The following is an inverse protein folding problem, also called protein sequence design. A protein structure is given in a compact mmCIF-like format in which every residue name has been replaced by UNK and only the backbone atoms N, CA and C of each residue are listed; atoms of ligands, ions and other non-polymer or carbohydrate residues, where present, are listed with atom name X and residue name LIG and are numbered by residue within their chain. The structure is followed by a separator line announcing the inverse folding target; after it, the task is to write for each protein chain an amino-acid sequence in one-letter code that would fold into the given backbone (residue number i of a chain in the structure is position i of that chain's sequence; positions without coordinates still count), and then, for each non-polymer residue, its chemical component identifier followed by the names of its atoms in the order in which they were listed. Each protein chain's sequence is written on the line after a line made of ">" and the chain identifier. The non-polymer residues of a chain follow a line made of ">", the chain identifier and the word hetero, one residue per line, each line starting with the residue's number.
data_IF_233248357812
#
_entry.id   IF_233248357812
#
_cell.length_a   1.000
_cell.length_b   1.000
_cell.length_c   1.000
_cell.angle_alpha   90.00
_cell.angle_beta   90.00
_cell.angle_gamma   90.00
#
_symmetry.space_group_name_H-M   'P 1'
#
loop_
_entity.id
_entity.type
_entity.pdbx_description
1 polymer ?
#
# COMPACT_ATOMS: atom_id res chain seq x y z
N UNK A 1 22.78 26.75 -9.54
CA UNK A 1 22.52 24.79 -9.77
C UNK A 1 24.11 23.79 -9.81
N UNK A 2 25.02 24.92 -9.53
CA UNK A 2 26.56 24.33 -9.25
C UNK A 2 26.57 23.11 -7.65
N UNK A 3 26.44 24.19 -6.88
CA UNK A 3 26.25 23.89 -5.55
C UNK A 3 25.29 22.93 -5.08
N UNK A 4 24.24 22.74 -5.85
CA UNK A 4 23.24 21.39 -5.88
C UNK A 4 23.72 20.46 -6.48
N UNK A 5 24.62 20.18 -7.41
CA UNK A 5 24.89 18.92 -7.72
C UNK A 5 26.84 18.32 -7.46
N UNK A 6 27.55 19.47 -6.93
CA UNK A 6 28.80 19.16 -6.33
C UNK A 6 28.67 18.69 -4.69
N UNK A 7 27.58 19.42 -3.93
CA UNK A 7 27.27 19.30 -2.50
C UNK A 7 26.23 18.65 -2.17
N UNK A 8 25.02 19.20 -2.59
CA UNK A 8 23.92 18.51 -1.94
C UNK A 8 23.20 17.64 -2.30
N UNK A 9 23.25 17.19 -3.69
CA UNK A 9 22.64 16.25 -3.97
C UNK A 9 23.71 14.70 -3.62
N UNK A 10 25.14 14.65 -4.08
CA UNK A 10 25.86 13.68 -3.54
C UNK A 10 26.03 13.49 -2.15
N UNK A 11 25.17 14.39 -1.59
CA UNK A 11 25.18 14.28 0.11
C UNK A 11 23.96 13.70 0.15
N UNK A 12 23.02 14.31 0.10
CA UNK A 12 21.06 13.56 -0.01
C UNK A 12 21.56 12.50 -0.17
N UNK A 13 22.27 11.43 -1.29
CA UNK A 13 22.53 10.10 -2.06
C UNK A 13 23.43 9.26 -0.99
N UNK A 14 24.27 10.01 -0.23
CA UNK A 14 25.41 9.04 0.91
C UNK A 14 24.54 8.81 2.17
N UNK A 15 23.69 10.17 2.83
CA UNK A 15 22.49 9.91 3.76
C UNK A 15 21.63 8.71 3.82
N UNK A 16 20.93 8.85 2.43
CA UNK A 16 20.13 7.54 2.13
C UNK A 16 21.14 6.44 2.28
N UNK A 17 21.59 6.49 1.85
CA UNK A 17 22.67 4.79 1.60
C UNK A 17 23.42 4.41 3.16
N UNK A 18 23.85 5.78 3.83
CA UNK A 18 24.11 5.41 5.16
C UNK A 18 22.67 4.96 6.05
N UNK A 19 21.74 5.49 5.90
CA UNK A 19 20.50 4.95 6.24
C UNK A 19 20.38 3.72 5.98
N UNK A 20 20.50 3.15 4.79
CA UNK A 20 19.67 2.07 3.99
C UNK A 20 20.50 1.05 4.65
N UNK A 21 21.84 1.19 4.58
CA UNK A 21 22.32 0.22 5.56
C UNK A 21 22.22 0.04 6.63
N UNK A 22 21.78 0.93 7.58
CA UNK A 22 21.82 0.72 8.77
C UNK A 22 20.18 -0.16 9.00
N UNK A 23 19.30 0.07 8.15
CA UNK A 23 17.76 -0.47 8.12
C UNK A 23 18.12 -2.14 8.05
N UNK A 24 18.99 -2.22 6.63
CA UNK A 24 19.39 -3.70 6.33
C UNK A 24 19.82 -3.97 7.36
N UNK A 25 20.89 -3.68 8.00
CA UNK A 25 21.20 -4.07 9.29
C UNK A 25 20.68 -4.51 10.10
N UNK A 26 19.44 -3.98 10.71
CA UNK A 26 18.58 -4.05 11.59
C UNK A 26 17.69 -5.46 11.11
N UNK A 27 16.85 -5.30 10.26
CA UNK A 27 16.48 -6.90 9.22
C UNK A 27 17.22 -7.85 8.47
N UNK A 28 18.59 -7.54 9.03
CA UNK A 28 19.31 -8.69 8.40
C UNK A 28 19.27 -10.59 9.43
N UNK A 29 18.87 -11.33 8.46
CA UNK A 29 18.87 -12.50 8.98
C UNK A 29 16.96 -12.55 9.42
N UNK A 30 16.29 -11.46 9.63
CA UNK A 30 14.97 -11.31 9.58
C UNK A 30 14.29 -11.75 8.71
N UNK A 31 12.68 -12.50 9.25
CA UNK A 31 12.00 -12.77 7.67
C UNK A 31 10.64 -11.67 7.98
N UNK A 32 11.16 -10.77 6.68
CA UNK A 32 9.73 -9.28 6.80
C UNK A 32 8.96 -9.48 5.67
N UNK A 33 8.31 -8.63 5.97
CA UNK A 33 7.16 -8.51 5.30
C UNK A 33 7.01 -6.89 4.48
N UNK A 34 6.81 -7.15 2.88
CA UNK A 34 7.32 -6.19 2.41
C UNK A 34 5.89 -5.45 1.62
N UNK A 35 5.34 -4.04 1.95
CA UNK A 35 4.59 -3.59 0.50
C UNK A 35 4.81 -2.66 -0.32
N UNK A 36 4.64 -2.63 -1.86
CA UNK A 36 5.43 -2.47 -2.43
C UNK A 36 4.24 -1.17 -3.55
N UNK A 37 4.37 -0.40 -3.97
CA UNK A 37 3.81 0.55 -4.64
C UNK A 37 4.49 1.17 -5.36
N UNK A 38 4.00 1.41 -6.50
CA UNK A 38 4.70 2.90 -7.95
C UNK A 38 4.02 3.77 -8.43
N UNK A 39 4.96 5.20 -8.23
CA UNK A 39 4.19 6.56 -8.03
C UNK A 39 4.83 7.32 -9.29
N UNK A 40 3.93 6.87 -10.67
CA UNK A 40 4.16 7.82 -11.70
C UNK A 40 4.44 9.49 -11.42
N UNK A 41 5.09 10.76 -11.67
CA UNK A 41 5.10 11.64 -11.55
C UNK A 41 4.16 12.48 -12.06
N UNK A 42 3.73 12.10 -13.31
CA UNK A 42 2.49 12.40 -13.52
C UNK A 42 1.42 11.84 -14.34
N UNK A 43 -0.26 12.32 -14.58
CA UNK A 43 -0.96 11.14 -15.16
C UNK A 43 -0.56 10.87 -16.18
N UNK A 44 -1.22 9.67 -16.54
CA UNK A 44 -1.31 8.75 -18.33
C UNK A 44 -0.17 8.69 -18.39
N UNK A 45 0.08 8.74 -19.92
CA UNK A 45 1.26 7.89 -20.67
C UNK A 45 2.33 8.87 -20.92
N UNK A 46 2.34 10.30 -20.58
CA UNK A 46 3.32 11.16 -20.33
C UNK A 46 4.35 11.08 -19.29
N UNK A 47 4.03 9.83 -18.07
CA UNK A 47 4.46 10.51 -17.24
C UNK A 47 6.14 10.27 -17.36
N UNK A 48 7.42 10.63 -16.75
CA UNK A 48 8.65 10.78 -16.95
C UNK A 48 9.17 10.03 -16.16
N UNK A 49 8.92 9.79 -14.91
CA UNK A 49 9.55 9.14 -13.63
C UNK A 49 8.68 8.22 -13.46
N UNK A 50 8.71 7.36 -12.81
CA UNK A 50 8.09 6.48 -11.60
C UNK A 50 8.62 6.24 -9.90
N UNK A 51 8.27 6.57 -9.06
CA UNK A 51 8.93 6.29 -8.23
C UNK A 51 8.57 4.94 -7.21
N UNK A 52 9.00 4.02 -7.42
CA UNK A 52 8.57 2.62 -6.65
C UNK A 52 9.47 2.28 -5.05
N UNK A 53 8.48 2.20 -4.14
CA UNK A 53 9.26 2.19 -2.51
C UNK A 53 8.84 1.04 -2.21
N UNK A 54 9.78 0.05 -1.51
CA UNK A 54 9.62 -0.87 -0.85
C UNK A 54 9.22 -0.52 1.05
N UNK A 55 8.27 -0.22 1.78
CA UNK A 55 8.20 -0.18 2.95
C UNK A 55 8.02 -1.72 3.88
N UNK A 56 8.41 -2.26 4.90
CA UNK A 56 8.30 -2.89 6.00
C UNK A 56 6.66 -2.72 6.54
N UNK A 57 5.66 -3.59 6.66
CA UNK A 57 4.41 -3.92 6.45
C UNK A 57 4.02 -2.99 8.47
N UNK A 58 5.11 -3.86 9.13
CA UNK A 58 3.93 -3.38 10.91
C UNK A 58 5.14 -2.11 11.24
N UNK A 59 6.04 -1.38 10.98
CA UNK A 59 7.03 -0.53 11.08
C UNK A 59 6.93 0.34 10.44
N UNK A 60 6.42 -0.01 9.35
CA UNK A 60 6.06 1.35 8.14
C UNK A 60 7.66 1.72 7.92
N UNK A 61 8.44 1.63 7.79
CA UNK A 61 9.93 1.98 7.66
C UNK A 61 10.33 1.49 5.89
N UNK A 62 10.44 2.69 5.48
CA UNK A 62 11.40 2.46 3.81
C UNK A 62 12.09 1.55 4.24
N UNK A 63 12.08 0.67 3.74
CA UNK A 63 13.67 -0.25 3.21
C UNK A 63 14.51 0.10 2.14
N UNK A 64 13.69 0.87 0.99
CA UNK A 64 14.42 1.11 -0.57
C UNK A 64 13.40 1.88 -1.28
N UNK A 65 14.12 2.76 -1.63
CA UNK A 65 13.15 3.26 -3.14
C UNK A 65 14.04 2.86 -4.48
N UNK A 66 13.17 3.28 -5.67
CA UNK A 66 13.84 3.44 -6.90
C UNK A 66 12.69 4.22 -7.81
N UNK A 67 13.96 4.79 -8.94
CA UNK A 67 13.44 5.86 -9.42
C UNK A 67 13.77 6.07 -10.75
N UNK A 68 12.76 5.49 -11.35
CA UNK A 68 12.91 4.93 -12.81
C UNK A 68 12.38 6.16 -13.79
N UNK A 69 13.26 6.70 -14.56
CA UNK A 69 12.95 7.43 -15.88
C UNK A 69 13.03 6.23 -16.68
N UNK A 70 11.54 7.18 -17.74
CA UNK A 70 10.98 6.44 -18.75
C UNK A 70 11.51 5.81 -20.32
N UNK A 71 13.33 6.50 -19.70
CA UNK A 71 14.15 5.87 -21.12
C UNK A 71 14.43 4.69 -20.31
N UNK A 72 14.66 4.57 -19.39
CA UNK A 72 15.29 3.05 -18.90
C UNK A 72 14.27 1.71 -19.53
N UNK A 73 13.18 2.01 -19.44
CA UNK A 73 12.10 1.26 -19.96
C UNK A 73 11.72 1.74 -21.73
N UNK A 74 12.86 1.88 -21.90
CA UNK A 74 12.63 2.43 -24.07
C UNK A 74 11.43 2.97 -23.83
N UNK A 75 10.88 4.37 -23.37
CA UNK A 75 9.83 4.73 -24.12
C UNK A 75 8.16 4.92 -23.18
N UNK A 76 8.41 3.37 -22.64
CA UNK A 76 7.37 3.07 -22.37
C UNK A 76 6.86 3.36 -20.46
N UNK A 77 6.16 4.12 -20.34
CA UNK A 77 5.44 4.01 -19.09
C UNK A 77 4.58 3.15 -18.24
N UNK A 78 4.00 2.93 -18.67
CA UNK A 78 3.49 1.62 -18.26
C UNK A 78 4.62 0.28 -17.87
N UNK A 79 5.42 0.15 -18.11
CA UNK A 79 6.80 -0.58 -17.58
C UNK A 79 7.29 -0.07 -16.19
N UNK A 80 7.21 1.25 -16.00
CA UNK A 80 8.25 2.08 -14.94
C UNK A 80 8.26 1.00 -13.63
N UNK A 81 6.62 0.84 -12.89
CA UNK A 81 6.75 0.12 -12.01
C UNK A 81 6.77 -1.07 -12.31
N UNK A 82 7.02 -1.92 -12.57
CA UNK A 82 7.12 -3.00 -12.87
C UNK A 82 9.03 -3.37 -13.06
N UNK A 83 9.61 -2.22 -13.23
CA UNK A 83 10.74 -2.48 -13.63
C UNK A 83 11.52 -1.77 -12.21
N UNK A 84 11.09 -0.84 -11.86
CA UNK A 84 11.70 -0.34 -10.35
C UNK A 84 11.04 -1.59 -9.29
N UNK A 85 10.38 -2.13 -8.94
CA UNK A 85 10.42 -3.50 -8.47
C UNK A 85 11.02 -4.84 -8.67
N UNK A 86 11.32 -4.76 -10.09
CA UNK A 86 12.11 -5.07 -10.68
C UNK A 86 13.95 -5.27 -9.67
N UNK A 87 14.14 -4.14 -10.45
CA UNK A 87 15.06 -3.78 -9.35
C UNK A 87 15.43 -4.05 -8.17
N UNK A 88 14.66 -3.19 -7.26
CA UNK A 88 14.19 -3.89 -6.12
C UNK A 88 14.23 -4.94 -5.63
N UNK A 89 13.57 -5.72 -5.25
CA UNK A 89 13.61 -7.22 -5.83
C UNK A 89 14.97 -7.66 -5.98
N UNK A 90 15.59 -6.91 -7.09
CA UNK A 90 17.22 -7.91 -7.28
C UNK A 90 18.00 -7.22 -6.58
N UNK A 91 18.16 -6.22 -5.95
CA UNK A 91 18.78 -5.52 -4.70
C UNK A 91 18.68 -6.28 -3.10
N UNK A 92 17.25 -6.81 -3.02
CA UNK A 92 17.33 -7.55 -1.62
C UNK A 92 17.66 -8.70 -1.36
N UNK A 93 18.17 -9.35 -2.97
CA UNK A 93 18.33 -10.81 -2.83
C UNK A 93 19.77 -11.17 -1.84
N UNK A 94 19.62 -12.10 -1.09
CA UNK A 94 21.26 -12.53 -0.15
C UNK A 94 20.97 -11.54 0.83
N UNK A 95 20.68 -9.96 0.18
CA UNK A 95 20.44 -8.74 2.00
C UNK A 95 19.55 -8.90 2.72
N UNK A 96 18.39 -9.22 2.53
CA UNK A 96 16.90 -9.86 3.71
C UNK A 96 16.34 -10.47 3.03
N UNK A 97 15.52 -11.00 4.31
CA UNK A 97 14.61 -12.33 3.50
C UNK A 97 13.22 -11.98 3.74
N UNK A 98 12.66 -12.09 2.36
CA UNK A 98 11.12 -11.31 2.33
C UNK A 98 10.63 -12.26 2.40
N UNK A 99 9.46 -12.74 3.34
CA UNK A 99 8.43 -13.99 3.41
C UNK A 99 7.19 -13.66 3.01
N UNK A 100 7.37 -12.41 2.73
CA UNK A 100 5.57 -11.92 2.20
C UNK A 100 5.90 -10.52 1.23
N UNK A 101 5.82 -10.20 0.22
CA UNK A 101 4.98 -8.88 -0.69
C UNK A 101 4.04 -8.57 -1.46
N UNK A 102 3.48 -7.59 -0.41
CA UNK A 102 2.15 -7.21 -0.61
C UNK A 102 1.88 -5.67 -1.97
N UNK A 103 0.95 -6.47 -2.72
CA UNK A 103 1.11 -5.04 -3.59
C UNK A 103 -0.30 -4.77 -4.35
N UNK A 104 -0.53 -3.84 -5.23
CA UNK A 104 -1.74 -3.72 -5.85
C UNK A 104 -2.14 -4.58 -6.92
N UNK A 105 -3.81 -5.04 -7.31
CA UNK A 105 -3.55 -6.10 -7.88
C UNK A 105 -3.88 -5.98 -9.14
N UNK A 106 -2.37 -5.78 -9.76
CA UNK A 106 -2.13 -5.77 -11.22
C UNK A 106 -0.85 -7.11 -11.85
N UNK A 107 -1.65 -7.42 -13.32
CA UNK A 107 -1.19 -8.98 -13.85
C UNK A 107 0.35 -8.64 -14.20
N UNK A 108 1.06 -7.38 -14.61
CA UNK A 108 2.16 -7.63 -15.06
C UNK A 108 3.03 -7.64 -13.78
N UNK A 109 2.38 -6.84 -12.91
CA UNK A 109 3.65 -7.26 -11.50
C UNK A 109 3.27 -8.72 -10.41
N UNK A 110 2.28 -9.31 -10.87
CA UNK A 110 2.36 -10.86 -10.52
C UNK A 110 3.07 -11.70 -11.56
N UNK A 111 2.95 -11.12 -12.94
CA UNK A 111 4.08 -11.73 -14.13
C UNK A 111 5.66 -11.62 -13.25
N UNK A 112 5.82 -10.58 -12.86
CA UNK A 112 7.33 -10.69 -12.58
C UNK A 112 7.10 -11.01 -11.16
N UNK A 113 6.42 -11.26 -10.15
CA UNK A 113 6.94 -11.68 -8.93
C UNK A 113 6.96 -13.28 -9.19
N UNK A 114 6.13 -13.64 -10.12
CA UNK A 114 6.34 -14.99 -10.25
C UNK A 114 7.89 -15.28 -11.23
N UNK A 115 8.25 -14.35 -11.91
CA UNK A 115 9.66 -14.69 -12.85
C UNK A 115 10.76 -14.74 -11.54
N UNK A 116 10.86 -13.55 -10.60
CA UNK A 116 11.62 -13.34 -9.50
C UNK A 116 11.38 -14.84 -8.72
N UNK A 117 10.31 -15.55 -8.31
CA UNK A 117 10.97 -16.54 -7.64
C UNK A 117 11.34 -17.65 -8.91
N UNK A 118 11.06 -17.96 -10.25
CA UNK A 118 11.57 -18.64 -11.09
C UNK A 118 13.07 -18.30 -11.31
N UNK A 119 13.43 -17.21 -10.74
CA UNK A 119 15.21 -16.68 -11.39
C UNK A 119 15.75 -16.91 -9.69
N UNK A 120 15.37 -16.77 -8.48
CA UNK A 120 15.41 -17.24 -7.01
C UNK A 120 14.94 -17.93 -6.69
N UNK A 121 14.83 -19.15 -6.68
CA UNK A 121 14.56 -20.30 -6.07
C UNK A 121 14.25 -19.96 -4.32
N UNK A 122 15.58 -20.03 -3.87
CA UNK A 122 16.29 -20.03 -2.86
C UNK A 122 15.84 -18.99 -1.74
N UNK A 123 15.97 -17.86 -2.32
CA UNK A 123 15.18 -17.04 -1.68
C UNK A 123 13.95 -16.39 -2.15
N UNK A 124 13.42 -16.55 -3.35
CA UNK A 124 11.93 -16.15 -3.18
C UNK A 124 11.00 -17.17 -3.75
N UNK A 125 11.32 -18.56 -3.77
CA UNK A 125 10.60 -19.90 -4.08
C UNK A 125 9.64 -19.74 -3.10
N UNK A 126 9.70 -19.88 -1.86
CA UNK A 126 8.53 -19.65 -0.58
C UNK A 126 7.75 -18.27 -0.47
N UNK A 127 8.26 -17.49 -1.40
CA UNK A 127 7.95 -15.91 -1.37
C UNK A 127 6.04 -15.86 -1.05
N UNK A 128 5.40 -15.72 -0.07
CA UNK A 128 3.83 -15.28 -0.33
C UNK A 128 3.55 -13.50 -1.10
N UNK A 129 2.89 -13.46 -2.23
CA UNK A 129 2.65 -12.77 -2.64
C UNK A 129 1.02 -12.36 -2.34
N UNK A 130 1.10 -11.35 -1.35
CA UNK A 130 -0.60 -10.83 -1.21
C UNK A 130 -0.99 -9.49 -1.65
N UNK A 131 -2.25 -9.29 -1.96
CA UNK A 131 -3.05 -8.18 -2.92
C UNK A 131 -3.38 -7.55 -1.63
N UNK A 132 -3.30 -6.31 -1.83
CA UNK A 132 -4.16 -5.19 -1.26
C UNK A 132 -5.40 -5.20 -1.02
N UNK A 133 -6.33 -5.94 0.08
CA UNK A 133 -7.51 -6.45 0.53
C UNK A 133 -8.66 -4.91 -0.03
N UNK A 134 -8.28 -3.80 0.13
CA UNK A 134 -9.15 -2.34 0.55
C UNK A 134 -9.08 -2.52 -0.95
N UNK A 135 -8.36 -2.53 -1.81
CA UNK A 135 -8.27 -2.31 -3.12
C UNK A 135 -9.52 -3.54 -3.65
N UNK A 136 -9.43 -4.35 -3.45
CA UNK A 136 -10.48 -5.68 -3.15
C UNK A 136 -11.57 -5.17 -3.20
N UNK A 137 -11.86 -4.92 -1.90
CA UNK A 137 -13.61 -4.78 -1.69
C UNK A 137 -14.01 -3.50 -1.45
N UNK A 138 -12.86 -2.36 -2.41
CA UNK A 138 -13.47 -1.46 -2.93
C UNK A 138 -14.07 -1.82 -4.59
N UNK A 139 -13.51 -2.75 -4.97
CA UNK A 139 -13.66 -3.19 -6.53
C UNK A 139 -14.78 -4.07 -6.18
N UNK A 140 -14.98 -4.94 -5.03
CA UNK A 140 -16.41 -5.20 -4.44
C UNK A 140 -17.49 -4.79 -4.62
N UNK A 141 -17.76 -3.60 -3.58
CA UNK A 141 -18.16 -2.79 -3.57
C UNK A 141 -18.94 -1.92 -4.66
N UNK A 142 -17.85 -1.55 -6.18
CA UNK A 142 -18.06 -1.45 -7.18
C UNK A 142 -19.46 -2.22 -7.99
N UNK A 143 -19.07 -3.80 -8.05
CA UNK A 143 -19.55 -4.59 -8.46
C UNK A 143 -21.18 -4.80 -8.04
N UNK A 144 -21.15 -4.71 -6.42
CA UNK A 144 -22.47 -4.79 -5.98
C UNK A 144 -23.52 -3.64 -6.24
N UNK A 145 -22.97 -2.47 -6.19
CA UNK A 145 -23.52 -0.94 -6.58
C UNK A 145 -24.05 -0.89 -8.13
N UNK A 146 -23.17 -1.42 -9.24
CA UNK A 146 -24.28 -2.08 -10.54
C UNK A 146 -24.77 -3.23 -10.83
N UNK A 147 -25.07 -3.98 -9.76
CA UNK A 147 -25.85 -5.02 -9.66
C UNK A 147 -27.37 -4.22 -9.19
N UNK A 148 -27.18 -3.89 -7.97
CA UNK A 148 -28.14 -2.87 -7.16
C UNK A 148 -29.03 -1.84 -8.07
N UNK A 149 -28.37 -1.35 -9.52
CA UNK A 149 -29.13 -0.64 -10.37
C UNK A 149 -29.71 -1.25 -11.28
N UNK A 150 -29.45 -2.61 -11.42
CA UNK A 150 -30.45 -3.63 -12.24
C UNK A 150 -32.33 -3.46 -11.75
N UNK A 151 -33.00 -3.29 -12.78
CA UNK A 151 -34.50 -2.89 -12.28
C UNK A 151 -35.10 -4.43 -11.87
N UNK A 152 -34.98 -4.36 -10.58
CA UNK A 152 -35.82 -5.38 -9.30
C UNK A 152 -34.14 -6.25 -8.94
N UNK A 153 -33.29 -5.32 -8.23
CA UNK A 153 -32.37 -5.54 -7.43
C UNK A 153 -32.26 -4.77 -6.78
N UNK A 154 -32.69 -3.63 -7.07
CA UNK A 154 -32.37 -2.49 -5.70
C UNK A 154 -32.48 -2.48 -4.39
N UNK A 155 -33.08 -4.04 -3.63
CA UNK A 155 -32.14 -4.12 -1.87
C UNK A 155 -31.22 -4.28 -2.44
N UNK A 156 -29.63 -4.57 -3.35
CA UNK A 156 -28.67 -5.20 -2.98
C UNK A 156 -28.07 -3.17 -2.62
N UNK A 157 -28.77 -2.75 -2.69
CA UNK A 157 -27.89 -1.39 -2.05
C UNK A 157 -27.65 -1.48 -0.30
N UNK A 158 -28.64 -1.59 0.42
CA UNK A 158 -28.66 -2.04 1.35
C UNK A 158 -27.80 -3.34 1.92
N UNK A 159 -27.61 -3.83 1.74
CA UNK A 159 -26.59 -5.15 1.62
C UNK A 159 -25.03 -4.80 1.05
N UNK A 160 -24.96 -3.95 -0.10
CA UNK A 160 -23.74 -3.40 -0.66
C UNK A 160 -22.94 -3.89 0.75
N UNK A 161 -22.95 -2.29 1.52
CA UNK A 161 -21.90 -2.18 2.80
C UNK A 161 -21.85 -3.68 4.01
N UNK A 162 -22.53 -4.05 3.89
CA UNK A 162 -23.00 -5.49 4.95
C UNK A 162 -21.90 -6.53 4.07
N UNK A 163 -22.29 -7.05 2.51
CA UNK A 163 -21.57 -7.73 1.73
C UNK A 163 -20.41 -7.43 2.21
N UNK A 164 -19.54 -6.35 1.72
CA UNK A 164 -18.45 -5.79 1.72
C UNK A 164 -17.49 -5.91 3.28
N UNK A 165 -18.65 -5.69 4.26
CA UNK A 165 -17.68 -5.91 5.89
C UNK A 165 -17.64 -7.41 6.23
N UNK A 166 -18.91 -8.06 5.41
CA UNK A 166 -18.37 -9.72 5.43
C UNK A 166 -17.31 -10.16 5.10
N UNK A 167 -17.02 -9.82 3.46
CA UNK A 167 -15.47 -9.76 2.76
C UNK A 167 -14.32 -9.71 3.97
N UNK A 168 -14.43 -8.33 4.43
CA UNK A 168 -13.65 -7.93 5.09
C UNK A 168 -13.26 -9.24 6.34
N UNK A 169 -14.50 -9.48 7.12
CA UNK A 169 -14.48 -9.73 8.09
C UNK A 169 -13.65 -11.55 8.12
N UNK A 170 -14.33 -12.14 6.97
CA UNK A 170 -13.80 -13.56 6.49
C UNK A 170 -12.63 -13.36 6.00
N UNK A 171 -12.43 -12.73 5.51
CA UNK A 171 -10.61 -12.51 5.09
C UNK A 171 -9.79 -12.12 6.30
N UNK A 172 -10.36 -11.72 7.24
CA UNK A 172 -9.29 -11.60 9.07
C UNK A 172 -9.13 -13.28 9.20
N UNK A 173 -10.17 -13.88 9.53
CA UNK A 173 -10.56 -14.68 10.28
C UNK A 173 -10.22 -15.83 9.15
N UNK A 174 -9.87 -16.15 8.46
CA UNK A 174 -9.54 -16.93 7.97
C UNK A 174 -8.40 -17.71 8.37
N UNK A 175 -7.41 -17.43 8.81
CA UNK A 175 -6.06 -18.08 9.37
C UNK A 175 -5.30 -18.61 8.02
N UNK A 176 -4.98 -17.86 7.14
CA UNK A 176 -4.01 -18.66 6.28
C UNK A 176 -4.87 -19.05 5.09
N UNK A 177 -5.92 -19.55 5.41
CA UNK A 177 -6.79 -20.70 4.75
C UNK A 177 -7.44 -20.99 3.03
N UNK A 178 -7.52 -20.17 2.65
CA UNK A 178 -7.88 -20.13 1.07
C UNK A 178 -9.38 -20.42 1.39
N UNK A 179 -9.30 -22.55 1.50
CA UNK A 179 -11.09 -23.02 1.58
C UNK A 179 -11.92 -22.12 2.43
N UNK A 180 -11.55 -21.82 3.86
CA UNK A 180 -12.37 -21.37 5.05
C UNK A 180 -12.21 -20.03 4.68
N UNK A 181 -11.73 -19.50 3.32
CA UNK A 181 -11.70 -17.90 3.45
C UNK A 181 -13.29 -17.98 2.35
N UNK A 182 -13.27 -18.83 1.12
CA UNK A 182 -14.31 -19.28 0.17
C UNK A 182 -15.68 -19.66 1.02
N UNK A 183 -15.74 -20.47 2.07
CA UNK A 183 -16.50 -21.35 2.58
C UNK A 183 -17.39 -20.07 3.45
N UNK A 184 -16.69 -19.01 3.91
CA UNK A 184 -16.83 -18.00 4.81
C UNK A 184 -17.39 -16.86 4.24
N UNK A 185 -17.08 -16.46 2.40
CA UNK A 185 -17.94 -15.98 1.78
C UNK A 185 -18.78 -16.30 1.30
N UNK A 186 -18.96 -17.95 1.12
CA UNK A 186 -20.38 -18.20 0.33
C UNK A 186 -21.25 -18.23 1.32
N UNK A 187 -21.20 -18.36 2.77
CA UNK A 187 -22.24 -18.22 3.84
C UNK A 187 -22.61 -16.50 3.45
N UNK A 188 -22.50 -15.57 2.68
CA UNK A 188 -23.39 -14.28 2.34
C UNK A 188 -24.78 -14.57 2.07
N UNK A 189 -24.56 -15.63 1.10
CA UNK A 189 -25.71 -16.16 0.53
C UNK A 189 -26.69 -16.67 0.75
N UNK A 190 -26.56 -16.96 2.62
CA UNK A 190 -27.25 -17.63 3.17
C UNK A 190 -27.71 -16.40 4.33
N UNK A 191 -27.07 -15.77 4.62
CA UNK A 191 -26.90 -14.54 5.60
C UNK A 191 -28.32 -13.30 5.06
N UNK A 192 -28.15 -13.17 3.44
CA UNK A 192 -28.87 -12.47 3.10
C UNK A 192 -30.36 -12.73 2.90
N UNK A 193 -30.66 -13.92 2.99
CA UNK A 193 -32.20 -14.16 3.08
C UNK A 193 -32.35 -14.72 4.20
N UNK A 194 -31.64 -14.33 5.29
CA UNK A 194 -32.24 -15.17 7.15
C UNK A 194 -31.55 -15.93 7.22
N UNK A 195 -30.92 -17.11 6.45
CA UNK A 195 -30.47 -18.37 6.92
C UNK A 195 -29.04 -18.17 7.41
N UNK A 196 -29.31 -18.34 8.89
CA UNK A 196 -27.76 -18.13 9.83
C UNK A 196 -27.54 -19.59 10.17
N UNK A 197 -27.92 -21.00 9.60
CA UNK A 197 -27.73 -22.19 9.99
C UNK A 197 -28.03 -22.67 8.68
N UNK A 198 -26.69 -23.56 7.86
CA UNK A 198 -27.26 -24.54 7.13
C UNK A 198 -26.33 -25.82 7.18
N UNK A 199 -26.35 -26.51 6.02
CA UNK A 199 -25.77 -28.07 6.44
C UNK A 199 -24.15 -27.83 6.65
N UNK A 200 -23.35 -27.37 6.03
CA UNK A 200 -22.60 -27.19 6.42
C UNK A 200 -21.64 -25.75 6.83
N UNK A 201 -22.10 -24.99 8.12
CA UNK A 201 -21.78 -24.26 8.40
C UNK A 201 -23.16 -23.43 8.72
N UNK A 202 -22.73 -21.91 10.02
CA UNK A 202 -23.41 -21.31 10.41
C UNK A 202 -22.66 -19.53 10.34
N UNK A 203 -23.27 -18.69 10.68
CA UNK A 203 -22.91 -17.03 11.08
C UNK A 203 -22.00 -17.04 11.80
N UNK A 204 -20.89 -16.60 11.99
CA UNK A 204 -20.14 -16.39 13.25
C UNK A 204 -20.30 -15.25 13.44
N UNK A 205 -21.36 -14.89 13.78
CA UNK A 205 -21.77 -13.66 14.51
C UNK A 205 -22.61 -13.83 15.67
N UNK A 206 -22.42 -13.07 16.43
CA UNK A 206 -23.31 -13.01 18.00
C UNK A 206 -24.89 -12.37 17.47
N UNK A 207 -25.79 -12.35 18.43
CA UNK A 207 -27.10 -11.76 18.32
C UNK A 207 -27.44 -10.57 17.05
N UNK A 208 -28.10 -10.75 16.43
CA UNK A 208 -27.93 -9.39 15.27
C UNK A 208 -28.36 -8.26 16.14
N UNK A 209 -28.08 -7.07 16.20
CA UNK A 209 -28.28 -5.59 16.65
C UNK A 209 -29.84 -5.06 16.03
N UNK A 210 -30.41 -4.17 16.74
CA UNK A 210 -31.58 -3.89 15.71
C UNK A 210 -31.48 -2.76 14.52
N UNK A 211 -30.30 -2.23 14.21
CA UNK A 211 -29.85 -2.00 13.48
C UNK A 211 -29.63 -2.72 11.95
N UNK A 212 -29.53 -4.06 12.40
CA UNK A 212 -29.15 -4.96 11.29
C UNK A 212 -30.66 -5.85 11.10
N UNK A 213 -31.34 -5.57 12.04
CA UNK A 213 -32.63 -6.66 11.68
C UNK A 213 -33.71 -5.82 11.17
N UNK A 214 -34.01 -4.65 11.05
CA UNK A 214 -34.56 -3.94 9.84
C UNK A 214 -33.87 -3.83 8.68
N UNK A 215 -33.39 -4.61 8.05
CA UNK A 215 -32.61 -5.33 6.75
C UNK A 215 -33.99 -5.84 6.16
N UNK A 216 -34.16 -5.36 4.85
CA UNK A 216 -35.02 -6.21 3.90
C UNK A 216 -33.75 -7.40 3.32
N UNK A 217 -34.87 -8.63 3.84
CA UNK A 217 -34.20 -10.03 3.58
C UNK A 217 -34.74 -10.08 1.65
N UNK A 218 -33.70 -10.88 1.00
CA UNK A 218 -33.73 -11.18 -0.48
C UNK A 218 -34.65 -12.64 -0.65
N UNK A 219 -35.77 -12.65 -1.46
CA UNK A 219 -36.47 -13.99 -1.74
C UNK A 219 -35.35 -14.88 -2.58
N UNK A 220 -35.23 -15.86 -2.13
CA UNK A 220 -33.93 -16.97 -2.44
C UNK A 220 -33.96 -17.11 -3.90
N UNK A 221 -35.31 -16.69 -4.66
CA UNK A 221 -35.57 -16.90 -5.99
C UNK A 221 -35.97 -15.39 -6.93
N UNK A 222 -35.36 -14.76 -5.96
CA UNK A 222 -35.08 -13.18 -6.71
C UNK A 222 -34.24 -13.04 -7.34
N UNK A 223 -34.64 -12.11 -8.67
CA UNK A 223 -33.87 -11.55 -9.41
C UNK A 223 -32.06 -10.48 -8.87
N UNK A 224 -32.72 -10.29 -7.86
CA UNK A 224 -31.46 -9.52 -6.53
C UNK A 224 -30.68 -10.55 -6.07
N UNK A 225 -30.67 -11.72 -6.08
CA UNK A 225 -30.67 -12.82 -5.17
C UNK A 225 -29.49 -13.68 -6.48
N UNK A 226 -30.16 -13.68 -7.69
CA UNK A 226 -28.97 -14.58 -8.96
C UNK A 226 -28.28 -13.14 -9.28
N UNK A 227 -28.39 -11.65 -9.19
CA UNK A 227 -27.84 -10.70 -9.27
C UNK A 227 -26.78 -10.78 -8.95
N UNK A 228 -26.86 -11.43 -7.05
CA UNK A 228 -25.85 -11.31 -6.12
C UNK A 228 -25.04 -12.67 -6.40
N UNK A 229 -25.61 -13.71 -6.71
CA UNK A 229 -24.54 -15.42 -7.23
C UNK A 229 -23.65 -14.87 -7.86
N UNK A 230 -24.30 -13.87 -8.88
CA UNK A 230 -23.52 -13.59 -10.26
C UNK A 230 -22.17 -12.51 -9.85
N UNK A 231 -22.35 -12.26 -8.35
CA UNK A 231 -21.25 -11.73 -7.54
C UNK A 231 -20.38 -12.30 -6.69
N UNK A 232 -20.37 -13.16 -5.99
CA UNK A 232 -19.82 -13.90 -5.13
C UNK A 232 -19.23 -14.90 -5.88
N UNK A 233 -20.23 -15.42 -6.93
CA UNK A 233 -19.19 -16.94 -7.16
C UNK A 233 -18.58 -16.70 -8.72
N UNK A 234 -18.26 -15.29 -9.00
CA UNK A 234 -17.38 -14.53 -10.08
C UNK A 234 -16.05 -15.82 -10.09
N UNK A 235 -15.90 -16.45 -10.62
CA UNK A 235 -14.60 -17.40 -11.13
C UNK A 235 -13.04 -16.07 -11.33
N UNK A 236 -13.38 -15.48 -11.61
CA UNK A 236 -12.07 -14.65 -11.19
C UNK A 236 -11.64 -13.99 -9.89
N UNK A 237 -12.92 -13.35 -9.33
CA UNK A 237 -12.86 -13.36 -7.44
C UNK A 237 -13.03 -14.27 -6.96
N UNK A 238 -13.38 -15.46 -7.03
CA UNK A 238 -12.80 -16.80 -6.28
C UNK A 238 -11.41 -17.16 -6.41
N UNK A 239 -10.77 -17.25 -7.83
CA UNK A 239 -9.59 -17.73 -8.15
C UNK A 239 -8.81 -17.04 -7.32
N UNK A 240 -8.69 -15.69 -7.52
CA UNK A 240 -8.16 -14.55 -6.43
C UNK A 240 -7.86 -14.36 -4.82
N UNK A 241 -9.05 -15.47 -4.57
CA UNK A 241 -9.26 -15.16 -2.90
C UNK A 241 -7.47 -15.80 -2.25
N UNK A 242 -7.08 -16.72 -3.19
CA UNK A 242 -6.08 -16.95 -2.06
C UNK A 242 -4.64 -15.61 -2.10
N UNK A 243 -5.07 -15.02 -2.63
CA UNK A 243 -3.56 -13.66 -2.57
C UNK A 243 -4.02 -12.77 -1.07
N UNK A 244 -5.64 -13.17 -0.80
CA UNK A 244 -5.85 -11.87 0.86
C UNK A 244 -6.44 -12.83 1.87
N UNK A 245 -5.46 -14.21 2.20
CA UNK A 245 -5.25 -14.81 3.35
C UNK A 245 -4.64 -14.47 4.58
N UNK A 246 -3.85 -13.82 3.83
CA UNK A 246 -3.09 -13.28 5.01
C UNK A 246 -2.87 -11.40 5.27
N UNK A 247 -4.78 -11.34 5.23
CA UNK A 247 -5.31 -9.62 5.40
C UNK A 247 -4.10 -8.33 5.60
N UNK A 248 -3.74 -8.65 4.00
CA UNK A 248 -2.67 -7.13 3.94
C UNK A 248 -3.50 -5.79 3.08
N UNK A 249 -2.87 -4.48 3.73
CA UNK A 249 -3.05 -3.21 3.11
C UNK A 249 -2.00 -2.68 3.01
N UNK A 250 -1.26 -1.88 2.30
CA UNK A 250 -0.78 -1.04 1.61
C UNK A 250 -1.03 0.66 1.98
N UNK A 251 -1.93 1.06 2.94
CA UNK A 251 -2.54 2.15 3.42
C UNK A 251 -1.86 3.26 4.26
N UNK A 252 -0.44 2.60 4.34
CA UNK A 252 0.20 3.25 5.24
C UNK A 252 1.39 3.85 4.16
N UNK A 253 1.25 2.60 2.81
CA UNK A 253 2.22 3.85 1.70
C UNK A 253 1.60 4.03 0.92
N UNK A 254 0.28 4.25 0.56
CA UNK A 254 -0.58 5.57 0.44
C UNK A 254 -0.37 6.35 0.68
N UNK A 255 -0.41 6.59 2.19
CA UNK A 255 0.24 7.84 3.21
C UNK A 255 1.13 8.48 2.74
N UNK A 256 2.63 7.60 2.54
CA UNK A 256 3.95 8.00 1.75
C UNK A 256 3.94 8.33 0.43
N UNK A 257 2.92 8.14 -0.14
CA UNK A 257 2.95 8.66 -1.81
C UNK A 257 1.97 10.05 -1.61
N UNK A 258 0.97 10.41 -0.86
CA UNK A 258 0.36 11.38 -0.18
C UNK A 258 1.77 12.53 0.18
N UNK A 259 2.49 12.03 0.90
CA UNK A 259 3.22 12.96 1.49
C UNK A 259 4.57 13.24 0.66
N UNK A 260 5.48 12.32 -0.35
CA UNK A 260 5.84 12.73 -1.19
C UNK A 260 5.97 13.77 -2.47
N UNK A 261 4.28 13.87 -2.81
CA UNK A 261 3.75 15.45 -3.67
C UNK A 261 4.05 16.50 -2.84
N UNK A 262 4.61 16.94 -1.78
CA UNK A 262 5.42 18.00 -0.63
C UNK A 262 6.94 18.09 -1.54
N UNK A 263 7.28 16.89 -1.89
CA UNK A 263 8.68 17.12 -2.56
C UNK A 263 8.45 16.91 -3.90
N UNK A 264 7.90 16.64 -4.40
CA UNK A 264 7.86 16.14 -5.85
C UNK A 264 6.27 15.93 -6.30
N UNK A 265 5.77 17.73 -6.28
CA UNK A 265 4.54 17.91 -6.62
C UNK A 265 4.95 17.87 -8.21
N UNK A 266 3.36 16.86 -8.47
CA UNK A 266 3.12 16.47 -10.10
C UNK A 266 3.30 17.78 -10.95
N UNK A 267 2.92 19.13 -10.56
CA UNK A 267 2.84 20.37 -11.07
C UNK A 267 4.04 21.00 -12.04
N UNK A 268 5.47 20.59 -11.22
CA UNK A 268 6.66 20.71 -11.47
C UNK A 268 7.27 20.07 -12.30
N UNK A 269 8.08 20.34 -13.46
CA UNK A 269 9.51 19.22 -14.20
C UNK A 269 10.54 19.52 -13.21
N UNK A 270 11.01 17.93 -13.26
CA UNK A 270 12.41 18.30 -11.95
C UNK A 270 13.48 17.39 -13.27
N UNK A 271 15.08 17.85 -12.97
CA UNK A 271 16.15 17.34 -13.52
C UNK A 271 16.33 15.89 -13.13
N UNK A 272 16.63 14.82 -13.49
CA UNK A 272 16.40 13.23 -13.16
C UNK A 272 17.64 13.18 -11.61
N UNK A 273 18.17 13.81 -11.31
CA UNK A 273 19.12 13.90 -10.05
C UNK A 273 18.58 14.75 -8.80
N UNK A 274 17.57 15.91 -9.41
CA UNK A 274 16.86 16.46 -8.27
C UNK A 274 15.65 16.12 -8.21
N UNK A 275 15.32 15.04 -9.05
CA UNK A 275 13.50 14.56 -8.59
C UNK A 275 14.51 13.28 -7.54
N UNK A 276 15.42 12.42 -7.99
CA UNK A 276 15.87 11.37 -7.13
C UNK A 276 15.92 12.03 -5.84
N UNK A 277 17.19 12.84 -5.69
CA UNK A 277 17.29 13.72 -4.36
C UNK A 277 15.97 14.48 -3.64
N UNK A 278 15.31 14.85 -3.82
CA UNK A 278 13.76 15.02 -3.59
C UNK A 278 13.10 13.99 -3.14
N UNK A 279 13.48 13.02 -3.52
CA UNK A 279 12.56 11.75 -3.29
C UNK A 279 13.09 10.91 -1.98
N UNK A 280 14.30 10.97 -1.99
CA UNK A 280 15.43 10.62 -1.19
C UNK A 280 15.15 11.29 0.49
N UNK A 281 15.15 12.51 0.20
CA UNK A 281 14.73 13.21 1.41
C UNK A 281 13.66 12.92 2.19
N UNK A 282 12.07 12.59 0.92
CA UNK A 282 11.14 12.23 1.50
C UNK A 282 10.64 11.28 2.13
N UNK A 283 11.58 10.28 1.82
CA UNK A 283 12.08 8.79 2.26
C UNK A 283 13.20 9.44 4.13
N UNK A 284 14.22 9.74 3.90
CA UNK A 284 14.84 10.26 5.01
C UNK A 284 13.89 11.03 6.19
N UNK A 285 12.67 11.87 5.47
CA UNK A 285 11.95 12.45 6.51
C UNK A 285 10.55 11.78 6.75
N UNK A 286 10.25 10.41 6.08
CA UNK A 286 9.42 9.70 6.46
C UNK A 286 10.07 8.61 7.91
N UNK A 287 11.32 8.59 7.49
CA UNK A 287 12.17 7.50 8.36
C UNK A 287 12.13 7.50 9.61
N UNK A 288 12.72 9.22 9.96
CA UNK A 288 13.04 9.90 10.73
C UNK A 288 11.66 10.23 11.70
N UNK A 289 10.56 9.76 11.60
CA UNK A 289 9.70 10.70 11.65
C UNK A 289 8.58 9.48 11.99
N UNK A 290 8.17 7.99 12.13
CA UNK A 290 7.85 6.83 12.44
C UNK A 290 6.96 7.07 13.68
N UNK A 291 8.26 7.07 14.89
CA UNK A 291 7.63 6.68 16.09
C UNK A 291 7.23 8.06 16.87
N UNK A 292 6.86 9.42 16.37
CA UNK A 292 6.32 10.33 16.82
C UNK A 292 5.53 9.76 18.19
N UNK A 293 4.96 10.34 18.98
CA UNK A 293 3.93 10.12 19.68
C UNK A 293 2.42 11.26 19.01
N UNK A 294 1.51 10.98 20.44
CA UNK A 294 -0.06 11.46 19.86
C UNK A 294 0.59 12.98 21.03
N UNK A 295 0.26 14.08 20.21
CA UNK A 295 0.59 15.23 21.04
C UNK A 295 -0.16 15.93 22.41
N UNK A 296 -0.05 16.18 23.43
CA UNK A 296 -0.57 16.35 24.48
C UNK A 296 -1.29 17.66 24.08
N UNK A 297 -2.02 17.86 24.91
CA UNK A 297 -3.03 19.16 25.44
C UNK A 297 -2.08 19.77 26.71
N UNK A 298 -2.54 20.91 27.27
CA UNK A 298 -2.38 21.44 28.36
C UNK A 298 -2.64 20.78 29.38
N UNK A 299 -3.21 19.66 29.53
CA UNK A 299 -4.07 19.11 30.70
C UNK A 299 -3.39 17.17 30.81
N UNK A 300 -2.27 17.36 29.76
CA UNK A 300 -1.57 15.91 29.45
C UNK A 300 -2.59 15.42 29.01
N UNK A 301 -3.38 15.29 28.25
CA UNK A 301 -3.90 14.31 27.58
C UNK A 301 -3.60 14.31 26.10
N UNK A 302 -4.03 13.30 25.28
CA UNK A 302 -4.05 13.13 23.57
C UNK A 302 -5.01 13.98 23.33
N UNK A 303 -3.87 14.66 22.08
CA UNK A 303 -5.29 15.52 21.26
C UNK A 303 -5.51 14.61 20.17
N UNK A 304 -6.84 15.07 19.92
CA UNK A 304 -7.38 14.37 18.61
C UNK A 304 -8.64 15.34 17.86
N UNK A 305 -7.65 15.09 16.31
CA UNK A 305 -8.71 15.96 15.27
C UNK A 305 -9.96 15.49 14.72
N UNK A 306 -11.21 15.89 14.57
CA UNK A 306 -12.32 15.27 14.17
C UNK A 306 -11.93 15.49 12.08
N UNK A 307 -11.90 14.30 11.44
CA UNK A 307 -11.39 14.79 9.81
C UNK A 307 -12.40 14.09 8.86
N UNK A 308 -13.14 14.77 8.54
CA UNK A 308 -14.23 14.10 7.55
C UNK A 308 -13.60 13.36 6.29
N UNK A 309 -14.27 12.13 5.98
CA UNK A 309 -14.09 11.54 5.08
C UNK A 309 -15.16 12.08 3.94
N UNK A 310 -14.93 13.21 2.97
CA UNK A 310 -15.82 12.82 2.16
C UNK A 310 -15.87 12.07 0.40
N UNK A 311 -15.00 11.13 0.92
CA UNK A 311 -15.57 9.52 0.48
C UNK A 311 -16.63 8.92 0.98
N UNK A 312 -16.36 8.41 2.13
CA UNK A 312 -17.23 7.59 3.17
C UNK A 312 -18.46 8.89 3.71
N UNK A 313 -18.23 10.24 3.59
CA UNK A 313 -19.51 10.61 4.21
C UNK A 313 -19.59 11.18 5.61
N UNK A 314 -18.47 10.34 6.57
CA UNK A 314 -18.61 10.21 7.88
C UNK A 314 -17.55 11.05 8.60
N UNK A 315 -17.42 11.17 9.70
CA UNK A 315 -16.31 11.82 10.74
C UNK A 315 -15.39 10.51 11.29
N UNK A 316 -14.35 10.66 10.97
CA UNK A 316 -13.23 9.98 11.92
C UNK A 316 -12.77 10.65 13.04
N UNK A 317 -12.11 10.38 13.75
CA UNK A 317 -11.30 10.65 15.12
C UNK A 317 -9.86 10.39 14.39
N UNK A 318 -9.09 11.27 14.80
CA UNK A 318 -7.59 10.87 14.27
C UNK A 318 -6.39 11.36 15.20
N UNK A 319 -5.89 11.00 16.38
CA UNK A 319 -4.88 11.08 16.98
C UNK A 319 -3.77 12.22 16.27
N UNK A 320 -3.75 13.59 17.01
CA UNK A 320 -2.62 14.36 16.39
C UNK A 320 -1.28 14.12 16.69
N UNK A 321 -0.67 13.72 15.83
CA UNK A 321 1.18 13.58 16.02
C UNK A 321 1.42 14.56 16.86
N UNK A 322 2.81 14.50 17.29
CA UNK A 322 3.56 15.36 17.98
C UNK A 322 4.64 15.79 16.35
N UNK A 323 4.78 17.56 16.10
CA UNK A 323 5.24 18.39 15.40
C UNK A 323 6.95 17.51 14.93
N UNK A 324 7.22 17.85 13.82
CA UNK A 324 8.72 17.39 13.29
C UNK A 324 9.86 18.01 13.88
N UNK A 325 10.59 17.26 14.22
CA UNK A 325 11.78 17.93 14.49
C UNK A 325 13.07 17.98 13.49
N UNK A 326 13.40 17.10 12.99
CA UNK A 326 13.84 17.54 11.68
C UNK A 326 15.49 17.14 12.19
N UNK A 327 15.78 16.73 12.96
CA UNK A 327 16.76 16.25 13.18
C UNK A 327 18.15 15.73 12.64
N UNK A 328 18.17 15.19 11.09
CA UNK A 328 18.45 14.46 10.55
C UNK A 328 19.12 15.89 9.69
N UNK A 329 18.54 17.21 9.63
CA UNK A 329 18.78 18.69 8.83
C UNK A 329 20.13 19.01 9.49
N UNK A 330 21.22 18.85 10.51
CA UNK A 330 22.10 19.25 11.15
C UNK A 330 23.11 18.21 10.57
N UNK A 331 22.92 16.88 10.57
CA UNK A 331 23.66 16.08 10.06
C UNK A 331 24.20 15.99 9.08
N UNK A 332 23.43 16.11 7.80
CA UNK A 332 23.34 16.42 6.42
C UNK A 332 24.04 18.02 6.02
N UNK A 333 23.44 18.91 6.50
CA UNK A 333 24.09 19.76 6.56
C UNK A 333 25.36 19.94 6.82
N UNK A 334 25.99 19.43 7.96
CA UNK A 334 27.82 19.33 8.21
C UNK A 334 28.14 18.76 6.82
N UNK A 335 27.27 17.13 6.46
CA UNK A 335 28.02 16.51 5.38
C UNK A 335 28.02 17.84 3.74
N UNK A 336 27.45 18.29 3.80
CA UNK A 336 27.33 19.33 2.46
C UNK A 336 28.07 20.33 2.67
N UNK A 337 28.27 21.33 4.00
CA UNK A 337 29.26 21.99 4.57
C UNK A 337 31.00 21.38 4.24
N UNK A 338 30.71 20.21 4.58
CA UNK A 338 32.43 19.60 4.24
C UNK A 338 32.74 18.93 3.20
N UNK A 339 32.10 18.53 2.32
CA UNK A 339 31.92 18.26 1.01
C UNK A 339 32.09 19.77 -0.13
N UNK A 340 31.81 20.64 0.76
CA UNK A 340 32.48 22.56 0.25
C UNK A 340 33.50 22.35 0.42
N UNK A 341 34.34 22.21 1.54
CA UNK A 341 35.54 22.37 2.51
C UNK A 341 36.79 21.89 1.61
N UNK A 342 36.21 20.14 1.26
CA UNK A 342 37.31 19.61 0.52
C UNK A 342 37.14 19.78 -1.06
N UNK A 343 36.14 20.05 -1.40
CA UNK A 343 37.01 20.49 -2.85
C UNK A 343 37.12 21.86 -3.32
N UNK A 344 38.78 21.96 -2.95
CA UNK A 344 39.70 22.82 -2.98
C UNK A 344 39.47 23.23 -4.59
N UNK A 345 39.47 22.49 -5.42
CA UNK A 345 39.69 23.06 -7.04
C UNK A 345 38.57 23.95 -7.36
N UNK A 346 37.50 24.06 -6.37
CA UNK A 346 36.26 25.14 -6.51
C UNK A 346 36.69 26.58 -5.82
N UNK A 347 37.47 26.25 -5.24
CA UNK A 347 38.49 27.69 -4.09
C UNK A 347 39.50 28.08 -5.12
N UNK A 348 40.06 27.52 -6.11
CA UNK A 348 41.03 27.88 -6.04
C UNK A 348 40.84 28.35 -7.73
N UNK A 349 39.51 28.18 -8.37
CA UNK A 349 39.27 28.76 -9.84
C UNK A 349 37.91 29.78 -9.78
N UNK A 350 38.27 30.90 -8.87
CA UNK A 350 37.45 32.07 -8.78
C UNK A 350 38.16 33.50 -8.95
#
# INVERSE_FOLDING_TARGET
>A
MRIQKKYVIPEIKRFWKDMKASIWKIFFGESIILCGDGRNDSPGFSAKYCVYVLMEQFVNVIVDIEVVDKRETGGVSTNMEVYGLKKLLECVVGEIVVSEIVTDASTAVAALVRRMKDKYPNEFGKLFHALDIWHKSVKLTKKLSKAAKIKGCEVLSEWTEPIRNHFWYVAQENKGNTEKLKDGWFGVLHHVVGEHEWADGECTHGPLVSTEENKTLMDKGSKAMEALRKVVMDPRFLNALHHYVTFRHTSKLENFNSMLLKYTPKRVGFQNDSFIARTLLAAIDHNSHLFRQAALNRDGKKKYNKVYSKRSKNWRVTAVLEEKTYDFWPALTSGILQRKIDDKDSILKK
#
